data_IF_564388570477
#
_entry.id   IF_564388570477
#
_cell.length_a   1.000
_cell.length_b   1.000
_cell.length_c   1.000
_cell.angle_alpha   90.00
_cell.angle_beta   90.00
_cell.angle_gamma   90.00
#
_symmetry.space_group_name_H-M   'P 1'
#
loop_
_entity.id
_entity.type
_entity.pdbx_description
1 polymer ?
#
# COMPACT_ATOMS: atom_id res chain seq x y z
N UNK A 1 -2.69 -6.44 20.22
CA UNK A 1 -3.37 -6.60 19.19
C UNK A 1 -4.71 -7.34 19.51
N UNK A 2 -5.72 -7.66 18.70
CA UNK A 2 -6.90 -8.29 18.41
C UNK A 2 -7.49 -9.14 17.77
N UNK A 3 -7.74 -10.25 17.72
CA UNK A 3 -8.37 -11.17 16.60
C UNK A 3 -9.34 -10.51 15.75
N UNK A 4 -9.55 -10.89 14.42
CA UNK A 4 -10.30 -10.85 13.70
C UNK A 4 -12.03 -11.96 14.29
N UNK A 5 -12.99 -11.08 14.23
CA UNK A 5 -14.44 -11.87 15.26
C UNK A 5 -14.84 -12.94 13.60
N UNK A 6 -14.84 -14.44 14.33
CA UNK A 6 -14.65 -15.21 13.67
C UNK A 6 -15.98 -15.32 12.55
N UNK A 7 -15.96 -16.43 11.48
CA UNK A 7 -16.95 -15.86 10.41
C UNK A 7 -18.40 -16.10 10.73
N UNK A 8 -18.80 -16.37 11.62
CA UNK A 8 -20.43 -17.05 12.00
C UNK A 8 -20.25 -15.56 13.31
N UNK A 9 -19.39 -14.70 13.52
CA UNK A 9 -20.25 -13.68 14.73
C UNK A 9 -20.36 -12.61 13.75
N UNK A 10 -21.52 -12.12 14.44
CA UNK A 10 -22.51 -10.81 14.08
C UNK A 10 -21.80 -9.48 14.66
N UNK A 11 -20.44 -9.60 14.37
CA UNK A 11 -19.75 -8.12 15.56
C UNK A 11 -21.44 -6.34 14.82
N UNK A 12 -21.41 -5.88 16.05
CA UNK A 12 -22.18 -4.38 15.62
C UNK A 12 -21.69 -3.20 15.04
N UNK A 13 -20.52 -3.02 15.43
CA UNK A 13 -19.58 -2.31 15.03
C UNK A 13 -17.82 -2.88 14.64
N UNK A 14 -17.81 -2.06 13.74
CA UNK A 14 -15.92 -1.70 13.80
C UNK A 14 -15.79 -0.59 13.54
N UNK A 15 -14.63 -0.08 14.17
CA UNK A 15 -13.76 0.93 14.00
C UNK A 15 -12.25 0.98 13.32
N UNK A 16 -12.14 1.52 12.31
CA UNK A 16 -10.35 1.60 11.09
C UNK A 16 -10.27 3.28 11.36
N UNK A 17 -8.98 2.68 11.74
CA UNK A 17 -7.79 4.22 11.31
C UNK A 17 -7.24 4.04 9.92
N UNK A 18 -7.41 4.76 9.50
CA UNK A 18 -6.95 4.62 7.61
C UNK A 18 -6.28 6.23 7.74
N UNK A 19 -4.96 5.37 7.11
CA UNK A 19 -3.85 6.07 6.75
C UNK A 19 -3.07 5.53 5.38
N UNK A 20 -2.27 6.58 4.47
CA UNK A 20 -1.50 6.24 3.35
C UNK A 20 -0.24 7.21 3.50
N UNK A 21 0.49 7.30 2.69
CA UNK A 21 1.68 8.38 2.23
C UNK A 21 2.07 8.76 3.02
N UNK A 22 3.07 8.06 4.05
CA UNK A 22 3.95 7.89 4.95
C UNK A 22 5.35 8.69 4.83
N UNK A 23 5.78 10.03 4.07
CA UNK A 23 7.24 10.14 3.32
C UNK A 23 7.90 11.11 5.27
N UNK A 24 8.57 10.37 5.42
CA UNK A 24 10.14 10.16 6.71
C UNK A 24 10.38 12.06 6.25
N UNK A 25 10.33 12.48 5.06
CA UNK A 25 11.65 13.55 4.71
C UNK A 25 10.42 14.59 5.09
N UNK A 26 9.16 14.61 4.76
CA UNK A 26 7.72 15.62 4.95
C UNK A 26 7.45 15.66 6.49
N UNK A 27 7.86 15.27 7.32
CA UNK A 27 7.55 15.59 9.06
C UNK A 27 7.67 14.33 9.69
N UNK A 28 7.21 14.49 11.00
CA UNK A 28 7.10 13.38 11.87
C UNK A 28 5.77 12.63 12.07
N UNK A 29 6.06 11.57 12.70
CA UNK A 29 4.93 10.47 12.10
C UNK A 29 3.59 10.95 13.32
N UNK A 30 3.36 11.73 14.15
CA UNK A 30 2.32 12.47 14.75
C UNK A 30 1.09 11.86 15.11
N UNK A 31 0.45 11.48 14.15
CA UNK A 31 -0.81 10.90 13.50
C UNK A 31 -0.81 9.39 14.06
N UNK A 32 0.05 8.71 13.75
CA UNK A 32 0.80 7.76 14.75
C UNK A 32 0.23 7.27 15.92
N UNK A 33 0.71 8.39 16.27
CA UNK A 33 0.74 8.09 17.94
C UNK A 33 -0.21 8.79 18.58
N UNK A 34 -1.16 9.39 18.05
CA UNK A 34 -2.55 9.12 18.30
C UNK A 34 -3.37 8.35 17.96
N UNK A 35 -3.42 7.84 16.85
CA UNK A 35 -4.11 6.17 16.19
C UNK A 35 -3.53 4.70 17.60
N UNK A 36 -2.53 4.89 17.55
CA UNK A 36 -1.75 4.07 19.31
C UNK A 36 -2.75 4.37 20.97
N UNK A 37 -2.71 5.79 20.90
CA UNK A 37 -3.73 5.83 21.63
C UNK A 37 -4.78 5.66 21.43
N UNK A 38 -5.71 5.64 20.64
CA UNK A 38 -6.55 5.51 19.99
C UNK A 38 -7.12 4.02 20.37
N UNK A 39 -6.18 3.08 19.44
CA UNK A 39 -6.30 2.04 19.70
C UNK A 39 -6.21 1.08 21.26
N UNK A 40 -5.40 1.72 22.35
CA UNK A 40 -5.22 1.13 23.44
C UNK A 40 -6.19 1.85 24.28
N UNK A 41 -6.89 2.83 23.92
CA UNK A 41 -8.33 3.39 24.44
C UNK A 41 -9.36 2.60 24.17
N UNK A 42 -9.62 1.26 23.25
CA UNK A 42 -10.16 0.37 22.60
C UNK A 42 -11.33 1.13 21.73
N UNK A 43 -11.09 2.47 21.25
CA UNK A 43 -11.63 3.46 20.07
C UNK A 43 -11.40 2.88 18.78
N UNK A 44 -10.01 2.09 18.21
CA UNK A 44 -10.31 1.88 16.41
C UNK A 44 -9.64 0.32 17.24
N UNK A 45 -10.38 -0.39 16.26
CA UNK A 45 -9.96 -2.34 16.34
C UNK A 45 -8.44 -2.10 15.32
N UNK A 46 -9.14 -1.95 14.03
CA UNK A 46 -7.62 -2.07 12.85
C UNK A 46 -7.32 -0.96 12.47
N UNK A 47 -6.20 -0.56 11.76
CA UNK A 47 -5.22 -0.07 10.97
C UNK A 47 -5.36 -0.28 9.31
N UNK A 48 -6.15 0.04 8.60
CA UNK A 48 -6.09 0.08 6.97
C UNK A 48 -4.71 1.10 6.74
N UNK A 49 -4.00 0.62 5.96
CA UNK A 49 -2.60 1.15 5.47
C UNK A 49 -2.71 1.10 4.01
N UNK A 50 -3.09 2.41 3.01
CA UNK A 50 -3.47 2.09 2.11
C UNK A 50 -2.25 2.44 0.62
N UNK A 51 -0.98 2.14 0.99
CA UNK A 51 0.09 2.16 0.60
C UNK A 51 0.73 3.69 1.04
N UNK A 52 2.29 3.87 0.08
CA UNK A 52 3.20 4.94 0.06
C UNK A 52 3.56 4.62 1.80
N UNK A 53 4.61 3.09 2.44
CA UNK A 53 4.39 2.98 3.43
C UNK A 53 5.97 3.87 3.55
N UNK A 54 6.53 3.55 2.74
CA UNK A 54 8.03 4.54 1.93
C UNK A 54 8.01 5.22 0.81
N UNK A 55 9.31 5.71 0.50
CA UNK A 55 9.28 6.54 -0.37
C UNK A 55 10.82 5.93 -1.02
N UNK A 56 11.32 5.87 -2.04
CA UNK A 56 12.14 5.08 -3.04
C UNK A 56 13.24 6.24 -2.82
N UNK A 57 13.05 7.73 -3.16
CA UNK A 57 13.74 8.98 -3.23
C UNK A 57 14.93 8.87 -2.63
N UNK A 58 16.17 9.33 -3.17
CA UNK A 58 17.29 9.82 -2.45
C UNK A 58 17.13 10.99 -1.60
N UNK A 59 17.78 11.31 -0.52
CA UNK A 59 17.68 12.47 0.52
C UNK A 59 17.24 14.01 -0.49
N UNK A 60 16.46 14.60 0.38
CA UNK A 60 16.18 16.03 -0.18
C UNK A 60 15.04 16.27 -1.48
N UNK A 61 14.71 15.06 -1.90
CA UNK A 61 14.15 15.28 -3.50
C UNK A 61 12.98 14.94 -3.31
N UNK A 62 12.20 14.44 -2.46
CA UNK A 62 10.55 14.46 -2.18
C UNK A 62 10.31 15.10 -1.19
N UNK A 63 10.72 15.78 -0.60
CA UNK A 63 10.25 16.38 0.80
C UNK A 63 9.12 17.41 0.71
N UNK A 64 8.50 17.52 -0.33
CA UNK A 64 7.61 18.42 -0.22
C UNK A 64 8.16 20.10 0.47
N UNK A 65 7.47 20.67 1.29
CA UNK A 65 7.85 21.97 1.96
C UNK A 65 9.11 21.88 2.06
N UNK A 66 9.92 21.11 2.57
CA UNK A 66 11.21 21.21 3.28
C UNK A 66 11.68 20.00 3.72
N UNK A 67 12.54 19.08 3.73
CA UNK A 67 13.28 18.16 4.68
C UNK A 67 13.02 18.55 6.19
N UNK A 68 12.71 17.60 6.99
CA UNK A 68 12.70 17.81 8.48
C UNK A 68 13.62 16.42 9.29
N UNK A 69 13.61 15.05 8.47
CA UNK A 69 14.73 14.00 9.31
C UNK A 69 15.07 13.43 7.44
N UNK A 70 16.08 12.95 7.65
CA UNK A 70 16.51 12.45 6.26
C UNK A 70 16.62 11.18 6.22
N UNK A 71 16.50 10.68 5.05
CA UNK A 71 16.21 9.14 4.68
C UNK A 71 17.38 8.32 4.56
N UNK A 72 17.56 7.06 4.89
CA UNK A 72 18.67 6.20 4.99
C UNK A 72 18.36 5.22 4.11
N UNK A 73 19.02 4.55 3.17
CA UNK A 73 20.34 5.12 2.59
C UNK A 73 20.18 6.57 1.89
N UNK A 74 21.05 7.33 1.60
CA UNK A 74 20.93 8.69 1.08
C UNK A 74 20.91 8.75 -0.23
N UNK A 75 20.85 7.45 -1.05
CA UNK A 75 20.94 7.42 -2.53
C UNK A 75 19.78 6.78 -3.13
N UNK A 76 18.90 7.09 -3.57
CA UNK A 76 17.97 6.74 -4.35
C UNK A 76 18.05 4.84 -4.15
N UNK A 77 16.92 4.28 -3.67
CA UNK A 77 16.92 2.57 -3.30
C UNK A 77 16.73 1.80 -4.51
N UNK A 78 17.20 0.99 -4.73
CA UNK A 78 16.93 0.17 -6.26
C UNK A 78 17.45 -1.66 -5.63
N UNK A 79 18.32 -2.00 -4.62
CA UNK A 79 18.60 -3.28 -4.37
C UNK A 79 17.54 -3.14 -3.29
N UNK A 80 17.60 -5.02 -2.97
CA UNK A 80 17.34 -5.66 -1.99
C UNK A 80 17.68 -5.24 -0.31
N UNK A 81 18.99 -4.73 0.05
CA UNK A 81 19.48 -4.25 1.03
C UNK A 81 18.87 -2.88 1.15
N UNK A 82 18.94 -1.80 0.00
CA UNK A 82 18.48 -0.60 0.52
C UNK A 82 17.47 -0.79 0.43
N UNK A 83 16.06 -1.16 0.01
CA UNK A 83 14.80 -1.58 0.55
C UNK A 83 14.93 -1.70 2.06
N UNK A 84 15.53 -2.48 2.67
CA UNK A 84 15.72 -3.70 3.47
C UNK A 84 15.83 -2.42 4.88
N UNK A 85 16.79 -1.33 4.61
CA UNK A 85 17.61 -0.37 5.12
C UNK A 85 16.56 0.89 5.38
N UNK A 86 15.73 1.04 4.15
CA UNK A 86 14.83 1.82 4.32
C UNK A 86 13.55 2.00 5.21
N UNK A 87 12.71 0.58 5.21
CA UNK A 87 11.84 0.22 6.21
C UNK A 87 12.58 0.33 7.13
N UNK A 88 13.62 -0.31 7.90
CA UNK A 88 14.24 -0.12 9.06
C UNK A 88 14.27 1.12 9.51
N UNK A 89 14.45 2.12 8.59
CA UNK A 89 14.64 3.36 8.79
C UNK A 89 13.28 3.89 9.21
N UNK A 90 12.53 3.49 8.58
CA UNK A 90 10.85 4.13 9.12
C UNK A 90 10.47 3.21 10.28
N UNK A 91 10.73 2.36 10.70
CA UNK A 91 10.84 1.34 11.91
C UNK A 91 11.45 2.28 12.74
N UNK A 92 12.19 3.05 12.75
CA UNK A 92 12.56 3.56 14.17
C UNK A 92 11.70 4.67 14.87
N UNK A 93 11.03 5.47 14.28
CA UNK A 93 10.03 6.33 14.70
C UNK A 93 9.29 5.64 15.87
N UNK A 94 8.50 6.16 17.03
CA UNK A 94 8.07 5.45 17.94
C UNK A 94 7.24 5.72 18.28
N UNK A 95 6.79 6.73 17.18
CA UNK A 95 4.75 6.95 17.05
C UNK A 95 4.16 5.86 15.85
N UNK A 96 4.89 5.09 15.20
CA UNK A 96 4.59 4.37 14.00
C UNK A 96 5.05 3.04 14.89
N UNK A 97 5.96 2.59 15.37
CA UNK A 97 6.12 1.69 16.25
C UNK A 97 5.10 1.43 17.03
N UNK A 98 4.53 2.36 17.65
CA UNK A 98 3.79 2.43 19.24
C UNK A 98 2.32 1.92 18.29
N UNK A 99 1.90 2.29 16.89
CA UNK A 99 0.84 2.42 16.14
C UNK A 99 0.49 0.75 15.47
N UNK A 100 2.36 -0.21 15.27
CA UNK A 100 1.82 -1.20 14.74
C UNK A 100 2.06 -2.12 16.36
N UNK A 101 2.49 -2.00 17.19
CA UNK A 101 2.32 -2.34 18.80
C UNK A 101 0.57 -2.46 19.17
N UNK A 102 -0.22 -1.19 18.70
CA UNK A 102 -1.56 -1.24 19.28
C UNK A 102 -2.49 -2.14 18.83
N UNK A 103 -2.52 -1.67 17.01
CA UNK A 103 -3.68 -2.52 16.36
C UNK A 103 -3.32 -3.19 15.16
N UNK A 104 -3.68 -4.45 15.35
CA UNK A 104 -3.70 -5.02 13.61
C UNK A 104 -3.79 -4.18 12.85
N UNK A 105 -2.73 -4.83 11.71
CA UNK A 105 -2.72 -3.43 10.22
C UNK A 105 -3.11 -4.29 9.11
N UNK A 106 -3.68 -4.24 8.68
CA UNK A 106 -4.09 -4.33 7.10
C UNK A 106 -3.61 -3.60 6.01
N UNK A 107 -2.91 -3.64 5.13
CA UNK A 107 -2.06 -3.16 4.37
C UNK A 107 -1.97 -3.56 2.93
N UNK A 108 -1.93 -2.68 2.06
CA UNK A 108 -1.76 -2.77 0.50
C UNK A 108 -0.56 -1.55 0.35
N UNK A 109 0.15 -1.99 -0.85
CA UNK A 109 1.40 -1.11 -1.46
C UNK A 109 0.80 -0.04 -2.30
N UNK A 110 0.88 1.40 -2.74
CA UNK A 110 1.54 1.81 -3.56
C UNK A 110 2.41 1.59 -4.56
N UNK A 111 2.71 2.87 -5.19
CA UNK A 111 4.03 2.88 -6.59
C UNK A 111 5.28 3.07 -5.40
N UNK A 112 5.10 3.79 -4.23
CA UNK A 112 6.45 4.24 -3.87
C UNK A 112 7.39 3.01 -2.69
N UNK A 113 6.63 2.11 -2.69
CA UNK A 113 6.95 0.60 -1.78
C UNK A 113 8.11 0.14 -3.12
N UNK A 114 7.92 0.39 -4.61
CA UNK A 114 8.47 -0.27 -5.03
C UNK A 114 9.47 1.41 -5.96
N UNK A 115 9.01 2.23 -6.89
CA UNK A 115 9.06 3.62 -7.96
C UNK A 115 8.21 3.68 -8.07
N UNK A 116 8.15 5.71 -7.83
CA UNK A 116 6.99 6.39 -8.44
C UNK A 116 6.53 6.10 -9.91
N UNK A 117 5.43 5.79 -9.90
CA UNK A 117 4.56 5.84 -10.78
C UNK A 117 4.61 4.40 -11.59
N UNK A 118 5.05 3.16 -10.41
CA UNK A 118 5.50 1.81 -11.22
C UNK A 118 4.08 1.36 -12.39
N UNK A 119 4.17 0.39 -13.00
CA UNK A 119 3.16 -0.46 -13.66
C UNK A 119 4.06 -1.90 -13.56
N UNK A 120 2.57 -2.67 -14.60
CA UNK A 120 3.84 -3.82 -14.51
C UNK A 120 4.97 -4.02 -14.83
N UNK A 121 5.80 -3.62 -15.84
CA UNK A 121 7.04 -3.88 -16.77
C UNK A 121 7.82 -2.58 -16.44
N UNK A 122 7.59 -1.50 -15.81
CA UNK A 122 8.54 -0.17 -15.25
C UNK A 122 8.05 0.68 -14.56
N UNK A 123 8.02 1.62 -14.65
CA UNK A 123 8.31 2.74 -12.81
C UNK A 123 8.56 4.29 -14.00
N UNK A 124 7.76 5.06 -13.81
CA UNK A 124 8.62 6.51 -13.98
C UNK A 124 9.72 7.02 -13.43
N UNK A 125 9.91 6.77 -12.14
CA UNK A 125 11.34 6.76 -11.36
C UNK A 125 12.16 5.44 -11.77
N UNK A 126 12.80 5.09 -12.79
CA UNK A 126 13.02 3.95 -13.31
C UNK A 126 13.71 4.37 -15.05
N UNK A 127 15.22 3.78 -14.33
CA UNK A 127 16.06 4.27 -15.76
C UNK A 127 16.53 2.84 -16.55
N UNK A 128 16.23 2.11 -17.47
CA UNK A 128 16.90 0.51 -17.70
C UNK A 128 17.82 1.29 -17.83
N UNK A 129 18.86 0.08 -17.65
CA UNK A 129 20.30 0.26 -18.14
C UNK A 129 21.27 1.27 -17.22
N UNK A 130 20.55 1.56 -16.64
CA UNK A 130 21.32 2.87 -15.17
C UNK A 130 21.21 2.14 -13.94
N UNK A 131 19.67 1.83 -13.60
CA UNK A 131 19.35 1.21 -12.18
C UNK A 131 19.16 -0.68 -11.91
N UNK A 132 19.58 -1.10 -13.06
CA UNK A 132 19.64 -2.75 -13.72
C UNK A 132 17.75 -2.77 -14.68
N UNK A 133 17.81 -3.79 -14.54
CA UNK A 133 16.31 -4.24 -15.10
C UNK A 133 15.32 -3.79 -14.08
N UNK A 134 14.15 -3.06 -14.54
CA UNK A 134 12.67 -3.13 -13.41
C UNK A 134 12.17 -4.15 -12.55
N UNK A 135 12.01 -5.49 -13.19
CA UNK A 135 11.50 -6.28 -12.65
C UNK A 135 12.59 -6.87 -11.62
N UNK A 136 13.63 -6.67 -11.70
CA UNK A 136 14.75 -7.15 -10.38
C UNK A 136 14.27 -6.31 -9.65
N UNK A 137 14.47 -4.66 -9.47
CA UNK A 137 14.31 -4.28 -8.95
C UNK A 137 12.77 -4.18 -8.12
N UNK A 138 11.75 -4.39 -8.80
CA UNK A 138 10.52 -4.82 -8.47
C UNK A 138 10.55 -6.20 -6.99
N UNK A 139 11.16 -7.12 -8.00
CA UNK A 139 11.24 -8.48 -6.65
C UNK A 139 12.06 -8.42 -5.77
N UNK A 140 13.56 -6.92 -5.97
CA UNK A 140 13.65 -6.94 -4.73
C UNK A 140 13.33 -5.93 -3.41
N UNK A 141 11.85 -4.84 -3.61
CA UNK A 141 11.23 -4.03 -3.10
C UNK A 141 9.84 -5.11 -3.07
N UNK A 142 9.57 -5.77 -3.34
CA UNK A 142 8.45 -6.52 -2.73
C UNK A 142 8.60 -7.78 -2.03
N UNK A 143 9.89 -8.24 -2.55
CA UNK A 143 10.73 -9.25 -0.78
C UNK A 143 10.66 -8.62 0.09
N UNK A 144 11.14 -7.45 0.03
CA UNK A 144 11.66 -6.28 1.40
C UNK A 144 10.33 -5.63 2.23
N UNK A 145 8.88 -6.07 1.17
CA UNK A 145 7.75 -5.55 1.88
C UNK A 145 7.22 -6.01 2.52
N UNK A 146 7.45 -7.89 1.95
CA UNK A 146 7.29 -9.06 3.06
C UNK A 146 7.67 -9.42 3.93
N UNK A 147 8.48 -8.80 3.96
CA UNK A 147 9.54 -9.37 5.59
C UNK A 147 9.44 -8.17 6.46
N UNK A 148 9.03 -6.64 5.89
CA UNK A 148 8.33 -5.78 7.18
C UNK A 148 7.12 -5.77 7.10
N UNK A 149 6.02 -6.02 6.33
CA UNK A 149 4.88 -5.72 6.48
C UNK A 149 3.94 -6.77 6.85
N UNK A 150 2.64 -6.58 8.07
CA UNK A 150 2.27 -7.87 8.55
C UNK A 150 1.17 -8.45 7.41
N UNK A 151 2.00 -8.94 6.22
CA UNK A 151 0.86 -9.77 5.47
C UNK A 151 1.66 -11.01 5.43
N UNK A 152 0.63 -12.19 5.20
CA UNK A 152 1.01 -13.14 4.81
C UNK A 152 1.37 -13.73 3.03
N UNK A 153 2.65 -13.68 3.06
CA UNK A 153 2.79 -14.30 1.73
C UNK A 153 3.16 -15.66 1.26
N UNK A 154 2.85 -16.63 0.60
CA UNK A 154 2.88 -17.91 0.32
C UNK A 154 4.24 -18.29 -0.28
N UNK A 155 4.82 -17.53 -1.13
CA UNK A 155 5.82 -17.52 -1.31
C UNK A 155 6.44 -15.65 -1.72
N UNK A 156 7.28 -15.32 -1.14
CA UNK A 156 7.90 -14.05 -1.09
C UNK A 156 8.01 -13.20 -2.71
N UNK A 157 8.75 -14.57 -3.25
CA UNK A 157 10.10 -14.40 -4.71
C UNK A 157 9.19 -14.27 -5.73
N UNK A 158 7.84 -14.51 -6.01
CA UNK A 158 7.67 -14.66 -7.55
C UNK A 158 6.08 -14.76 -7.73
N UNK A 159 5.33 -15.07 -6.62
CA UNK A 159 3.74 -15.78 -6.41
C UNK A 159 3.02 -15.35 -5.90
N UNK A 160 3.41 -14.60 -4.93
CA UNK A 160 2.27 -14.11 -4.03
C UNK A 160 1.72 -12.84 -4.32
N UNK A 161 0.34 -12.83 -5.38
CA UNK A 161 -0.13 -11.44 -5.27
C UNK A 161 -0.89 -11.10 -3.53
N UNK A 162 -0.78 -9.35 -3.50
CA UNK A 162 -0.95 -8.60 -2.51
C UNK A 162 -2.36 -8.82 -2.27
N UNK A 163 -3.41 -8.75 -3.52
CA UNK A 163 -4.99 -8.48 -3.56
C UNK A 163 -5.47 -9.53 -2.53
N UNK A 164 -6.11 -9.16 -1.87
CA UNK A 164 -6.97 -10.68 -0.75
C UNK A 164 -8.11 -9.66 -0.74
N UNK A 165 -9.08 -10.82 0.05
CA UNK A 165 -10.29 -10.60 1.12
C UNK A 165 -10.19 -10.81 2.69
N UNK A 166 -10.61 -10.15 3.60
CA UNK A 166 -10.36 -10.47 4.87
C UNK A 166 -11.73 -10.33 5.42
N UNK A 167 -12.92 -11.11 6.33
CA UNK A 167 -13.80 -11.15 6.33
C UNK A 167 -14.30 -10.84 7.49
N UNK A 168 -15.03 -10.08 8.14
CA UNK A 168 -15.13 -9.73 9.60
C UNK A 168 -16.65 -10.10 10.61
N UNK A 169 -17.03 -11.12 10.35
CA UNK A 169 -18.08 -11.67 10.49
C UNK A 169 -19.03 -11.57 9.59
N UNK A 170 -20.33 -11.44 10.10
CA UNK A 170 -21.21 -11.04 8.91
C UNK A 170 -21.32 -9.24 8.44
N UNK A 171 -20.61 -8.81 9.32
CA UNK A 171 -20.25 -6.87 8.85
C UNK A 171 -19.77 -6.67 8.21
N UNK A 172 -18.38 -6.85 7.83
CA UNK A 172 -17.59 -5.99 6.54
C UNK A 172 -16.96 -7.09 6.09
N UNK A 173 -16.95 -7.06 4.64
CA UNK A 173 -15.59 -8.01 3.68
C UNK A 173 -14.84 -7.10 3.20
N UNK A 174 -13.45 -6.80 3.92
CA UNK A 174 -12.59 -5.96 3.21
C UNK A 174 -11.49 -6.45 2.26
N UNK A 175 -11.73 -6.00 0.95
CA UNK A 175 -10.64 -6.13 -0.04
C UNK A 175 -9.78 -5.52 -0.71
N UNK A 176 -8.70 -6.02 0.01
CA UNK A 176 -7.39 -5.14 -0.25
C UNK A 176 -7.36 -5.01 -1.99
N UNK A 177 -6.85 -3.96 -3.02
CA UNK A 177 -6.24 -4.59 -4.21
C UNK A 177 -5.28 -3.97 -4.53
N UNK A 178 -4.30 -4.45 -5.21
CA UNK A 178 -3.22 -4.13 -6.09
C UNK A 178 -3.40 -3.45 -7.02
N UNK A 179 -2.87 -2.18 -7.14
CA UNK A 179 -3.41 -0.95 -8.16
C UNK A 179 -1.96 -0.83 -9.26
N UNK A 180 -1.02 -1.30 -8.37
CA UNK A 180 0.60 -1.15 -9.28
C UNK A 180 0.71 -2.15 -10.10
N UNK A 181 1.17 -3.40 -9.48
CA UNK A 181 1.70 -4.97 -10.36
C UNK A 181 1.05 -5.16 -11.44
N UNK A 182 -0.04 -4.98 -11.88
CA UNK A 182 -0.82 -5.56 -12.43
C UNK A 182 -1.35 -4.87 -13.88
N UNK A 183 -1.15 -3.27 -13.68
CA UNK A 183 -2.03 -2.37 -14.70
C UNK A 183 -1.06 -2.07 -15.39
N UNK A 184 -1.56 -1.38 -16.39
CA UNK A 184 -0.72 -1.05 -17.70
C UNK A 184 -0.01 0.44 -17.74
N UNK A 185 0.55 0.83 -18.37
CA UNK A 185 1.31 2.42 -18.03
C UNK A 185 0.41 3.12 -18.16
N UNK A 186 0.62 4.61 -17.16
CA UNK A 186 -0.01 5.29 -16.84
C UNK A 186 0.09 6.61 -17.91
N UNK A 187 -1.28 6.22 -18.94
CA UNK A 187 -1.29 7.69 -19.79
C UNK A 187 -1.33 9.01 -19.26
N UNK A 188 -0.30 10.38 -19.34
CA UNK A 188 -0.43 11.36 -19.02
C UNK A 188 -1.56 12.12 -20.26
N UNK A 189 -2.15 11.87 -20.81
CA UNK A 189 -2.84 12.53 -21.78
C UNK A 189 -3.91 12.00 -22.90
N UNK A 190 -5.12 12.31 -23.20
CA UNK A 190 -5.60 11.68 -23.87
C UNK A 190 -6.87 10.97 -23.66
N UNK A 191 -8.71 10.92 -23.57
CA UNK A 191 -9.22 10.57 -23.32
C UNK A 191 -9.35 9.16 -24.30
N UNK A 192 -9.05 9.32 -25.60
CA UNK A 192 -8.92 8.23 -26.07
C UNK A 192 -7.88 7.29 -25.51
N UNK A 193 -6.76 7.68 -25.35
CA UNK A 193 -5.44 6.34 -24.74
C UNK A 193 -5.86 6.08 -23.65
N UNK A 194 -6.37 6.70 -23.01
CA UNK A 194 -7.11 6.27 -21.53
C UNK A 194 -8.60 5.18 -21.29
N UNK A 195 -9.39 5.20 -22.53
CA UNK A 195 -9.93 4.17 -22.59
C UNK A 195 -9.88 3.28 -24.19
N UNK A 196 -8.31 3.04 -24.50
CA UNK A 196 -7.66 2.05 -25.15
C UNK A 196 -8.39 1.06 -24.77
N UNK A 197 -8.72 -0.25 -26.15
CA UNK A 197 -9.03 -1.25 -25.79
C UNK A 197 -8.15 -2.06 -25.10
N UNK A 198 -8.19 -3.06 -24.42
CA UNK A 198 -7.29 -4.24 -23.65
C UNK A 198 -6.60 -3.28 -22.39
N UNK A 199 -6.52 -2.40 -21.83
CA UNK A 199 -6.23 -1.34 -21.27
C UNK A 199 -6.85 -2.05 -20.16
N UNK A 200 -5.83 -2.21 -18.91
CA UNK A 200 -6.20 -2.73 -17.50
C UNK A 200 -5.91 -1.70 -16.52
N UNK A 201 -6.14 -1.77 -15.68
CA UNK A 201 -5.53 -1.30 -14.07
C UNK A 201 -5.40 -2.20 -13.23
N UNK A 202 -6.04 -3.57 -12.87
CA UNK A 202 -6.70 -4.92 -12.56
C UNK A 202 -5.14 -6.17 -12.61
N UNK A 203 -5.57 -5.87 -13.97
CA UNK A 203 -5.42 -7.33 -15.10
C UNK A 203 -6.26 -8.01 -15.11
N UNK A 204 -6.59 -9.18 -15.79
CA UNK A 204 -7.74 -10.23 -16.00
C UNK A 204 -8.04 -11.03 -14.52
N UNK A 205 -7.31 -11.78 -14.22
CA UNK A 205 -7.25 -12.23 -12.82
C UNK A 205 -8.18 -11.51 -11.61
N UNK A 206 -7.21 -10.57 -11.20
CA UNK A 206 -7.59 -9.89 -10.12
C UNK A 206 -8.93 -9.06 -10.48
N UNK A 207 -9.08 -8.66 -11.97
CA UNK A 207 -10.74 -8.36 -11.96
C UNK A 207 -11.69 -9.37 -11.92
N UNK A 208 -11.16 -10.61 -12.11
CA UNK A 208 -12.31 -11.50 -12.30
C UNK A 208 -12.61 -12.34 -10.50
N UNK A 209 -11.32 -12.07 -10.23
CA UNK A 209 -11.45 -12.50 -8.68
C UNK A 209 -12.31 -11.36 -7.46
N UNK A 210 -12.56 -10.32 -8.03
CA UNK A 210 -13.10 -9.20 -7.29
C UNK A 210 -14.46 -9.10 -7.41
N UNK A 211 -14.83 -9.19 -9.05
CA UNK A 211 -16.01 -9.41 -9.52
C UNK A 211 -16.83 -10.29 -8.42
N UNK A 212 -15.94 -11.63 -8.92
CA UNK A 212 -16.98 -12.91 -8.10
C UNK A 212 -16.57 -12.41 -6.48
N UNK A 213 -15.64 -11.78 -5.99
CA UNK A 213 -15.76 -11.35 -4.62
C UNK A 213 -17.36 -10.72 -4.07
N UNK A 214 -17.36 -9.58 -5.11
CA UNK A 214 -18.27 -8.95 -5.06
C UNK A 214 -19.74 -9.11 -4.76
N UNK A 215 -20.33 -10.33 -5.83
CA UNK A 215 -21.25 -11.09 -6.12
C UNK A 215 -21.60 -12.37 -5.05
N UNK A 216 -20.42 -12.98 -4.27
CA UNK A 216 -20.65 -13.68 -3.55
C UNK A 216 -20.65 -13.47 -2.04
N UNK A 217 -20.48 -12.08 -2.12
CA UNK A 217 -20.63 -11.14 -0.88
C UNK A 217 -21.88 -11.66 -0.15
N UNK A 218 -21.78 -12.42 1.62
CA UNK A 218 -22.97 -12.01 2.44
C UNK A 218 -22.93 -10.90 3.19
N UNK A 219 -21.48 -9.94 3.82
CA UNK A 219 -21.65 -8.92 4.15
C UNK A 219 -22.47 -7.93 3.88
N UNK A 220 -22.82 -7.32 5.22
CA UNK A 220 -23.66 -5.77 5.08
C UNK A 220 -22.96 -4.57 4.71
N UNK A 221 -21.27 -4.83 4.55
CA UNK A 221 -20.37 -3.90 4.10
C UNK A 221 -20.01 -4.58 3.03
N UNK A 222 -19.58 -4.19 1.96
CA UNK A 222 -18.51 -4.23 1.16
C UNK A 222 -17.66 -3.32 1.08
N UNK A 223 -16.32 -3.22 1.79
CA UNK A 223 -15.17 -2.03 1.67
C UNK A 223 -14.32 -2.46 0.20
N UNK A 224 -13.03 -1.09 -0.31
CA UNK A 224 -12.33 -1.70 -1.39
C UNK A 224 -11.21 -0.59 -0.69
N UNK A 225 -10.25 -1.62 -0.30
CA UNK A 225 -9.20 -0.43 -0.25
C UNK A 225 -8.46 -0.55 -1.08
N UNK A 226 -8.57 0.79 -1.04
CA UNK A 226 -8.18 1.63 -2.84
C UNK A 226 -6.80 2.68 -2.64
N UNK A 227 -6.02 2.10 -3.36
CA UNK A 227 -4.12 3.25 -2.68
C UNK A 227 -4.60 4.27 -3.81
N UNK A 228 -5.47 4.27 -5.21
CA UNK A 228 -5.59 5.33 -5.84
C UNK A 228 -6.58 5.99 -5.83
N UNK A 229 -6.73 7.26 -6.44
CA UNK A 229 -8.11 7.78 -6.66
C UNK A 229 -9.36 7.19 -7.23
N UNK A 230 -10.53 7.19 -6.84
CA UNK A 230 -11.56 6.26 -7.65
C UNK A 230 -12.68 7.14 -8.53
N UNK A 231 -12.42 7.86 -7.91
CA UNK A 231 -13.68 9.09 -8.32
C UNK A 231 -12.95 10.23 -9.64
N UNK A 232 -13.85 10.51 -10.80
CA UNK A 232 -13.39 11.07 -11.76
C UNK A 232 -12.91 12.57 -11.03
N UNK A 233 -11.66 12.79 -11.45
CA UNK A 233 -11.06 14.23 -10.57
C UNK A 233 -11.72 15.63 -12.29
N UNK A 234 -12.70 16.33 -12.52
CA UNK A 234 -12.46 17.32 -13.49
C UNK A 234 -11.31 18.20 -13.14
N UNK A 235 -10.27 18.01 -13.38
CA UNK A 235 -9.68 19.23 -13.22
C UNK A 235 -9.73 20.32 -13.89
N UNK A 236 -10.38 21.35 -14.04
CA UNK A 236 -10.93 22.87 -14.09
C UNK A 236 -9.84 23.17 -14.81
N UNK A 237 -9.57 23.28 -16.10
CA UNK A 237 -8.52 24.28 -17.25
C UNK A 237 -8.59 25.55 -16.88
#
# INVERSE_FOLDING_TARGET
>A
TKTAPALSASPEKLTFGVASCANWESGFFNAYGDIAQRGRADQLDYMIFLGDYIYEYPQREYAGNGTVRLHHPAHEIISLEDYRIRFGRYRTDENLQAAHGALPWVVVWDDHEVANDNWREGAENHTEGKEGAFLDRRKAAMQAYFEWMPVRATNPSEQSHLYRSLTFGDLVELTMMDLRTYRDEQVRFGPHKMAAEGRTMLGSEQYNWLLNKIETSSAKWNMLGNSVMFSPMNLAT
#
